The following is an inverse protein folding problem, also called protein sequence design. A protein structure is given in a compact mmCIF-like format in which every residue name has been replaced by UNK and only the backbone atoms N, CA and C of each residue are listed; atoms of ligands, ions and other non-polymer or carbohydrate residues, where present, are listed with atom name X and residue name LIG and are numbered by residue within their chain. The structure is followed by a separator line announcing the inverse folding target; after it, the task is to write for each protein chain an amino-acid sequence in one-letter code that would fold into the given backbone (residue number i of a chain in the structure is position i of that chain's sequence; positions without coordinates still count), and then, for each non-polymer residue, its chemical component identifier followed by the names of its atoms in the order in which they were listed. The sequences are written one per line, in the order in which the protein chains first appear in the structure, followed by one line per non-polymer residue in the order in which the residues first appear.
data_IF_786308656432
#
_entry.id   IF_786308656432
#
_cell.length_a   1.000
_cell.length_b   1.000
_cell.length_c   1.000
_cell.angle_alpha   90.00
_cell.angle_beta   90.00
_cell.angle_gamma   90.00
#
_symmetry.space_group_name_H-M   'P 1'
#
loop_
_entity.id
_entity.type
_entity.pdbx_description
1 polymer ?
#
# COMPACT_ATOMS: atom_id res chain seq x y z
N UNK A 1 -1.36 7.76 15.17
CA UNK A 1 -1.07 7.24 13.93
C UNK A 1 -2.41 6.79 13.26
N UNK A 2 -3.24 7.21 12.33
CA UNK A 2 -4.37 6.81 12.06
C UNK A 2 -4.28 5.93 10.40
N UNK A 3 -4.39 4.52 11.15
CA UNK A 3 -4.38 3.56 10.43
C UNK A 3 -4.79 3.78 8.77
N UNK A 4 -6.46 4.35 8.92
CA UNK A 4 -6.87 4.87 7.66
C UNK A 4 -6.51 6.00 6.96
N UNK A 5 -5.74 6.34 7.33
CA UNK A 5 -4.66 7.82 6.65
C UNK A 5 -3.54 7.14 5.80
N UNK A 6 -2.78 6.17 7.09
CA UNK A 6 -2.09 5.36 6.26
C UNK A 6 -1.68 4.60 5.39
N UNK A 7 -3.29 3.49 5.01
CA UNK A 7 -3.78 3.10 4.31
C UNK A 7 -4.26 4.03 3.05
N UNK A 8 -4.74 4.81 3.07
CA UNK A 8 -5.54 5.67 1.95
C UNK A 8 -3.54 6.27 1.32
N UNK A 9 -2.62 6.78 1.99
CA UNK A 9 -1.33 7.14 1.73
C UNK A 9 -0.85 6.21 1.09
N UNK A 10 -1.04 4.92 1.26
CA UNK A 10 0.11 3.32 0.44
C UNK A 10 -0.95 3.38 -0.74
N UNK A 11 -2.09 3.90 -0.97
CA UNK A 11 -3.03 3.51 -1.57
C UNK A 11 -3.23 4.39 -2.75
N UNK A 12 -2.57 5.46 -2.73
CA UNK A 12 -1.90 6.68 -3.43
C UNK A 12 -1.04 6.34 -3.95
N UNK A 13 0.25 6.17 -3.51
CA UNK A 13 1.66 5.78 -3.57
C UNK A 13 1.67 4.29 -4.58
N UNK A 14 0.91 3.52 -4.28
CA UNK A 14 0.78 2.53 -5.44
C UNK A 14 0.43 2.70 -6.54
N UNK A 15 -1.12 3.59 -6.71
CA UNK A 15 -0.92 3.94 -8.13
C UNK A 15 -0.42 4.73 -8.83
N UNK A 16 0.71 5.93 -8.18
CA UNK A 16 1.78 5.89 -8.54
C UNK A 16 2.61 5.23 -9.18
N UNK A 17 2.93 4.09 -8.64
CA UNK A 17 4.19 3.14 -9.12
C UNK A 17 3.80 2.41 -10.18
N UNK A 18 2.37 2.43 -10.58
CA UNK A 18 1.74 1.71 -11.23
C UNK A 18 1.49 2.21 -12.33
N UNK A 19 1.31 3.47 -12.61
CA UNK A 19 1.38 4.43 -13.60
C UNK A 19 2.61 4.25 -14.19
N UNK A 20 3.59 4.50 -13.63
CA UNK A 20 5.65 4.47 -13.49
C UNK A 20 5.64 3.42 -14.51
N UNK A 21 5.39 1.98 -13.56
CA UNK A 21 5.35 0.94 -14.78
C UNK A 21 5.00 1.28 -15.79
N UNK A 22 3.73 1.24 -16.04
CA UNK A 22 2.70 1.46 -17.44
C UNK A 22 3.39 2.29 -18.34
N UNK A 23 4.17 3.22 -18.02
CA UNK A 23 5.00 4.53 -18.29
C UNK A 23 6.32 4.12 -19.20
N UNK A 24 7.12 3.28 -18.34
CA UNK A 24 8.49 2.05 -18.22
C UNK A 24 9.36 3.49 -17.90
N UNK A 25 8.68 4.03 -17.00
CA UNK A 25 9.93 5.04 -16.24
C UNK A 25 10.82 3.72 -15.34
N UNK A 26 11.65 4.00 -14.79
CA UNK A 26 12.37 3.13 -13.97
C UNK A 26 11.46 2.85 -13.25
N UNK A 27 11.07 1.45 -12.85
CA UNK A 27 10.38 1.39 -11.71
C UNK A 27 11.19 0.48 -10.91
N UNK A 28 10.49 1.02 -9.06
CA UNK A 28 11.21 0.02 -8.12
C UNK A 28 10.29 -1.34 -8.02
N UNK A 29 10.12 -1.96 -8.91
CA UNK A 29 8.96 -2.97 -8.59
C UNK A 29 9.22 -3.75 -7.16
N UNK A 30 10.61 -3.74 -6.27
CA UNK A 30 10.52 -4.13 -5.11
C UNK A 30 9.79 -2.89 -3.90
N UNK A 31 9.14 -1.54 -4.16
CA UNK A 31 8.68 -0.33 -3.56
C UNK A 31 7.11 -1.12 -3.77
N UNK A 32 6.85 -1.47 -4.89
CA UNK A 32 5.37 -2.22 -5.42
C UNK A 32 5.26 -3.35 -4.17
N UNK A 33 6.00 -3.81 -3.89
CA UNK A 33 5.96 -5.06 -2.99
C UNK A 33 5.83 -4.77 -1.46
N UNK A 34 6.65 -3.81 -1.27
CA UNK A 34 6.45 -3.62 -0.07
C UNK A 34 5.58 -2.31 0.24
N UNK A 35 5.21 -2.09 -0.47
CA UNK A 35 3.58 -1.11 -0.12
C UNK A 35 2.34 -2.18 -0.39
N UNK A 36 2.29 -2.89 -0.93
CA UNK A 36 1.15 -4.30 -0.80
C UNK A 36 1.35 -5.03 0.18
N UNK A 37 2.78 -5.23 1.10
CA UNK A 37 2.88 -6.09 2.24
C UNK A 37 2.40 -5.14 3.33
N UNK A 38 2.44 -3.81 3.51
CA UNK A 38 2.21 -2.94 4.18
C UNK A 38 0.75 -2.76 4.55
N UNK A 39 0.09 -2.44 3.26
CA UNK A 39 -1.82 -2.77 3.30
C UNK A 39 -1.95 -3.74 4.09
N UNK A 40 -1.44 -5.14 3.58
CA UNK A 40 -2.04 -6.68 3.86
C UNK A 40 -1.82 -6.50 5.41
N UNK A 41 -0.85 -5.76 5.60
CA UNK A 41 -0.54 -5.59 7.29
C UNK A 41 -1.56 -5.29 8.05
N UNK A 42 -1.85 -3.39 7.63
CA UNK A 42 -2.55 -3.10 7.98
C UNK A 42 -4.24 -3.32 8.27
N UNK A 43 -4.79 -3.67 7.07
CA UNK A 43 -6.14 -4.93 6.71
C UNK A 43 -6.28 -5.71 7.88
N UNK A 44 -5.04 -6.39 8.10
CA UNK A 44 -5.35 -7.94 9.07
C UNK A 44 -5.27 -6.98 10.70
N UNK A 45 -4.44 -5.66 11.22
CA UNK A 45 -4.99 -5.45 11.97
C UNK A 45 -6.60 -4.63 12.52
N UNK A 46 -7.20 -3.60 11.00
CA UNK A 46 -8.12 -3.85 11.45
C UNK A 46 -8.99 -4.87 11.57
N UNK A 47 -9.17 -6.18 11.00
CA UNK A 47 -9.47 -6.86 10.67
C UNK A 47 -9.87 -7.71 12.52
N UNK A 48 -8.27 -7.85 12.75
CA UNK A 48 -8.29 -8.12 14.11
C UNK A 48 -8.79 -7.65 15.50
N UNK A 49 -8.61 -6.54 14.97
CA UNK A 49 -9.45 -5.02 16.02
C UNK A 49 -10.42 -5.61 16.16
N UNK A 50 -11.90 -5.50 14.36
CA UNK A 50 -13.10 -5.79 14.38
C UNK A 50 -13.88 -6.73 14.72
N UNK A 51 -12.96 -8.00 15.04
CA UNK A 51 -13.11 -9.36 15.66
C UNK A 51 -13.37 -9.34 17.55
N UNK A 52 -12.86 -8.21 18.51
CA UNK A 52 -13.09 -8.58 19.56
C UNK A 52 -14.33 -7.41 19.73
#
# INVERSE_FOLDING_TARGET
MNLQEELHNLKKELVILRINKITKQKTENHKIKKIQHRIAQINYLENKTNEK
#
